data_IF_726999471065
#
_entry.id   IF_726999471065
#
_cell.length_a   1.000
_cell.length_b   1.000
_cell.length_c   1.000
_cell.angle_alpha   90.00
_cell.angle_beta   90.00
_cell.angle_gamma   90.00
#
_symmetry.space_group_name_H-M   'P 1'
#
loop_
_entity.id
_entity.type
_entity.pdbx_description
1 polymer ?
#
# COMPACT_ATOMS: atom_id res chain seq x y z
N UNK A 1 -8.99 6.98 39.45
CA UNK A 1 -7.95 5.77 38.35
C UNK A 1 -7.55 6.54 37.45
N UNK A 2 -7.42 8.00 37.25
CA UNK A 2 -7.61 8.32 35.58
C UNK A 2 -6.66 8.03 34.77
N UNK A 3 -7.27 7.13 33.45
CA UNK A 3 -5.89 6.69 32.54
C UNK A 3 -5.05 7.77 31.94
N UNK A 4 -4.00 7.62 32.31
CA UNK A 4 -2.91 8.90 31.78
C UNK A 4 -2.53 8.46 30.07
N UNK A 5 -3.82 8.84 29.33
CA UNK A 5 -3.50 9.38 28.16
C UNK A 5 -2.03 9.70 27.96
N UNK A 6 -0.97 8.87 27.15
CA UNK A 6 -0.08 9.36 26.53
C UNK A 6 0.13 10.38 25.59
N UNK A 7 0.50 11.00 25.77
CA UNK A 7 1.14 12.11 24.66
C UNK A 7 0.57 11.65 22.93
N UNK A 8 -0.10 12.40 21.86
CA UNK A 8 0.66 11.77 20.25
C UNK A 8 1.31 12.28 19.82
N UNK A 9 2.93 12.54 20.80
CA UNK A 9 3.73 13.10 19.79
C UNK A 9 4.69 11.99 19.19
N UNK A 10 5.15 11.02 19.57
CA UNK A 10 5.43 9.93 19.04
C UNK A 10 4.91 8.92 17.63
N UNK A 11 3.59 9.57 17.43
CA UNK A 11 2.82 8.75 16.29
C UNK A 11 3.32 9.34 15.37
N UNK A 12 4.04 10.37 14.93
CA UNK A 12 4.31 11.72 13.96
C UNK A 12 5.35 11.43 12.74
N UNK A 13 6.28 10.24 12.99
CA UNK A 13 7.27 10.18 12.03
C UNK A 13 6.35 8.91 10.90
N UNK A 14 5.92 7.75 11.19
CA UNK A 14 5.10 6.64 10.49
C UNK A 14 3.58 6.61 9.79
N UNK A 15 3.44 7.57 10.31
CA UNK A 15 1.56 8.15 9.92
C UNK A 15 1.87 9.14 9.02
N UNK A 16 2.76 10.08 8.63
CA UNK A 16 2.70 11.24 7.69
C UNK A 16 2.12 10.95 6.10
N UNK A 17 2.02 9.43 5.80
CA UNK A 17 1.75 9.12 4.47
C UNK A 17 0.53 8.94 4.82
N UNK A 18 -0.31 9.26 5.53
CA UNK A 18 -2.21 8.90 6.35
C UNK A 18 -2.12 10.68 5.74
N UNK A 19 -1.57 11.84 6.08
CA UNK A 19 -1.94 12.83 5.98
C UNK A 19 -1.58 13.31 4.71
N UNK A 20 -0.78 13.10 4.05
CA UNK A 20 0.05 13.48 2.53
C UNK A 20 0.05 12.59 1.38
N UNK A 21 -0.37 13.06 0.39
CA UNK A 21 0.18 12.75 -0.78
C UNK A 21 1.45 12.56 -1.51
N UNK A 22 2.27 13.47 -1.13
CA UNK A 22 3.57 13.71 -1.54
C UNK A 22 4.68 13.02 -0.64
N UNK A 23 4.60 11.71 -0.40
CA UNK A 23 5.53 11.10 0.62
C UNK A 23 6.51 10.68 -0.17
N UNK A 24 7.88 10.81 0.43
CA UNK A 24 9.05 10.13 0.27
C UNK A 24 9.06 8.86 -0.18
N UNK A 25 9.97 7.91 -1.38
CA UNK A 25 10.65 6.72 -1.31
C UNK A 25 11.56 6.35 -0.87
N UNK A 26 11.32 4.82 -0.31
CA UNK A 26 12.51 4.74 0.45
C UNK A 26 13.63 3.81 -1.33
N UNK A 27 14.24 4.49 -1.39
CA UNK A 27 15.41 4.24 -3.16
C UNK A 27 15.45 2.82 -2.55
N UNK A 28 15.94 2.21 -1.44
CA UNK A 28 16.23 0.95 -1.46
C UNK A 28 15.10 -0.09 -1.74
N UNK A 29 14.04 0.35 -0.87
CA UNK A 29 12.85 -0.18 -1.35
C UNK A 29 12.13 -0.90 -2.52
N UNK A 30 12.27 0.62 -3.11
CA UNK A 30 12.01 1.24 -4.46
C UNK A 30 13.13 -0.01 -5.60
N UNK A 31 14.09 0.23 -5.30
CA UNK A 31 14.99 -0.77 -6.08
C UNK A 31 14.76 -2.47 -5.43
N UNK A 32 14.29 -3.04 -4.64
CA UNK A 32 14.49 -4.27 -4.36
C UNK A 32 13.04 -5.12 -4.41
N UNK A 33 12.18 -4.40 -4.64
CA UNK A 33 10.82 -4.83 -4.71
C UNK A 33 10.05 -4.35 -5.63
N UNK A 34 10.13 -2.65 -5.73
CA UNK A 34 8.95 -1.86 -6.99
C UNK A 34 9.87 -2.51 -8.54
N UNK A 35 11.18 -2.38 -8.46
CA UNK A 35 11.93 -2.48 -9.79
C UNK A 35 11.88 -4.03 -10.43
N UNK A 36 11.38 -4.87 -9.83
CA UNK A 36 11.51 -5.92 -9.93
C UNK A 36 10.41 -6.42 -11.48
N UNK A 37 10.56 -7.43 -11.95
CA UNK A 37 10.08 -7.75 -13.26
C UNK A 37 8.44 -8.30 -13.28
N UNK A 38 7.83 -7.60 -13.68
CA UNK A 38 6.17 -7.95 -13.33
C UNK A 38 5.45 -7.17 -12.23
N UNK A 39 6.97 -6.43 -11.60
CA UNK A 39 5.63 -6.23 -10.19
C UNK A 39 4.84 -4.71 -10.77
N UNK A 40 5.09 -4.06 -12.04
CA UNK A 40 4.00 -3.03 -12.36
C UNK A 40 2.78 -3.63 -12.73
N UNK A 41 2.91 -4.59 -13.50
CA UNK A 41 1.79 -5.39 -14.20
C UNK A 41 0.97 -6.07 -12.71
N UNK A 42 1.80 -6.88 -12.09
CA UNK A 42 0.87 -7.07 -10.09
C UNK A 42 -0.02 -5.44 -9.90
N UNK A 43 1.17 -4.57 -9.91
CA UNK A 43 0.07 -3.21 -9.25
C UNK A 43 -1.16 -2.82 -9.94
N UNK A 44 -1.01 -2.82 -11.43
CA UNK A 44 -2.06 -2.64 -11.98
C UNK A 44 -3.58 -3.60 -11.82
N UNK A 45 -3.22 -4.82 -11.81
CA UNK A 45 -4.02 -5.78 -11.71
C UNK A 45 -4.56 -5.82 -10.09
N UNK A 46 -3.89 -5.55 -9.48
CA UNK A 46 -4.43 -5.43 -7.61
C UNK A 46 -5.19 -3.92 -8.09
N UNK A 47 -4.67 -2.89 -8.74
CA UNK A 47 -5.59 -1.72 -8.57
C UNK A 47 -7.04 -2.11 -9.36
N UNK A 48 -6.72 -2.56 -10.38
CA UNK A 48 -8.52 -3.25 -11.12
C UNK A 48 -9.20 -3.67 -10.36
N UNK A 49 -8.51 -4.57 -9.49
CA UNK A 49 -9.17 -5.41 -8.21
C UNK A 49 -9.90 -4.61 -7.27
N UNK A 50 -9.05 -3.36 -6.83
CA UNK A 50 -9.42 -2.66 -5.75
C UNK A 50 -10.53 -1.89 -6.61
N UNK A 51 -10.80 -1.47 -7.90
CA UNK A 51 -11.63 -0.70 -8.39
C UNK A 51 -12.86 -1.09 -8.48
N UNK A 52 -13.28 -2.40 -8.90
CA UNK A 52 -14.09 -3.61 -9.06
C UNK A 52 -14.59 -3.82 -7.35
N UNK A 53 -13.99 -3.40 -6.18
CA UNK A 53 -14.74 -3.41 -4.95
C UNK A 53 -16.15 -2.15 -4.32
N UNK A 54 -17.04 -3.03 -4.52
CA UNK A 54 -18.34 -2.12 -4.32
C UNK A 54 -17.94 -1.29 -2.59
N UNK A 55 -17.50 -2.28 -1.57
CA UNK A 55 -17.23 -1.97 -0.35
C UNK A 55 -15.53 -2.15 -0.36
N UNK A 56 -15.07 -1.16 0.14
CA UNK A 56 -13.36 -0.73 0.62
C UNK A 56 -13.50 -0.79 1.97
N UNK A 57 -13.01 -1.98 2.61
CA UNK A 57 -12.66 -1.93 4.02
C UNK A 57 -11.38 -2.78 4.33
N UNK A 58 -11.33 -2.94 5.79
CA UNK A 58 -10.21 -3.77 6.01
C UNK A 58 -10.36 -5.46 5.81
N UNK A 59 -11.57 -6.09 5.79
CA UNK A 59 -12.05 -7.28 5.50
C UNK A 59 -11.59 -7.38 3.95
N UNK A 60 -12.21 -6.63 3.03
CA UNK A 60 -12.52 -6.58 1.82
C UNK A 60 -11.31 -6.41 0.99
N UNK A 61 -10.50 -5.34 1.46
CA UNK A 61 -8.88 -5.20 1.06
C UNK A 61 -7.87 -6.57 1.44
N UNK A 62 -8.12 -6.70 2.57
CA UNK A 62 -7.67 -8.04 2.86
C UNK A 62 -7.80 -9.25 1.95
N UNK A 63 -9.24 -9.62 2.07
CA UNK A 63 -9.44 -11.04 1.14
C UNK A 63 -9.27 -11.06 -0.51
N UNK A 64 -9.13 -9.36 -1.17
CA UNK A 64 -9.05 -9.46 -2.29
C UNK A 64 -6.95 -9.34 -2.23
N UNK A 65 -6.46 -9.19 -1.25
CA UNK A 65 -5.23 -9.11 -1.88
C UNK A 65 -4.45 -10.70 -1.79
N UNK A 66 -5.25 -11.55 -0.88
CA UNK A 66 -4.96 -12.84 -0.47
C UNK A 66 -5.72 -13.75 -1.33
N UNK A 67 -6.69 -13.64 -1.89
CA UNK A 67 -7.34 -13.94 -3.40
C UNK A 67 -6.78 -13.80 -4.55
N UNK A 68 -5.95 -12.85 -4.27
CA UNK A 68 -4.69 -12.31 -5.56
C UNK A 68 -3.88 -13.33 -5.47
N UNK A 69 -3.21 -12.81 -4.29
CA UNK A 69 -1.67 -14.18 -4.09
C UNK A 69 -1.84 -15.70 -4.44
N UNK A 70 -3.27 -15.92 -4.19
CA UNK A 70 -3.44 -17.28 -4.52
C UNK A 70 -3.75 -17.57 -6.09
N UNK A 71 -4.45 -16.57 -6.86
CA UNK A 71 -4.97 -16.95 -8.28
C UNK A 71 -3.67 -16.76 -9.04
N UNK A 72 -3.08 -15.99 -8.64
CA UNK A 72 -1.89 -15.28 -9.39
C UNK A 72 -0.25 -16.59 -9.24
N UNK A 73 -0.27 -17.37 -8.38
CA UNK A 73 0.74 -18.01 -8.01
C UNK A 73 2.23 -17.30 -7.57
N UNK A 74 1.50 -15.90 -7.41
CA UNK A 74 2.68 -15.21 -6.60
C UNK A 74 2.68 -15.33 -5.00
N UNK A 75 3.95 -15.14 -4.57
CA UNK A 75 4.14 -15.07 -3.13
C UNK A 75 3.19 -13.96 -2.39
N UNK A 76 2.87 -13.85 -1.25
CA UNK A 76 2.90 -12.19 -0.66
C UNK A 76 4.18 -11.62 0.12
N UNK A 77 5.43 -11.95 -0.18
CA UNK A 77 6.12 -11.64 -0.67
C UNK A 77 6.85 -10.79 -1.75
N UNK A 78 6.20 -10.86 -2.67
CA UNK A 78 6.01 -10.26 -4.11
C UNK A 78 4.83 -8.96 -4.21
N UNK A 79 3.74 -9.81 -3.56
CA UNK A 79 2.65 -8.58 -3.48
C UNK A 79 2.32 -7.64 -2.70
N UNK A 80 2.64 -8.06 -1.65
CA UNK A 80 2.09 -6.69 -0.08
C UNK A 80 3.09 -5.85 -0.04
N UNK A 81 4.71 -6.36 -0.58
CA UNK A 81 5.65 -5.30 -0.74
C UNK A 81 5.28 -4.01 -1.58
N UNK A 82 5.43 -4.30 -2.75
CA UNK A 82 5.03 -3.33 -3.96
C UNK A 82 3.65 -2.43 -3.03
N UNK A 83 2.42 -3.28 -2.85
CA UNK A 83 1.17 -2.72 -3.02
C UNK A 83 1.59 -1.54 -1.86
N UNK A 84 2.35 -1.85 -0.33
CA UNK A 84 3.04 -0.74 0.81
C UNK A 84 3.26 0.23 -0.23
N UNK A 85 4.52 0.14 -0.73
CA UNK A 85 5.67 0.83 -1.09
C UNK A 85 5.03 2.07 -1.99
N UNK A 86 3.64 1.18 -3.22
CA UNK A 86 2.83 2.08 -3.79
C UNK A 86 2.24 3.42 -2.53
N UNK A 87 1.89 3.13 -1.52
CA UNK A 87 0.26 4.27 -1.05
C UNK A 87 0.97 4.70 0.37
N UNK A 88 2.77 4.08 0.51
CA UNK A 88 3.18 4.63 1.62
C UNK A 88 4.88 5.03 1.57
N UNK A 89 5.35 5.07 0.12
CA UNK A 89 6.88 5.00 0.09
C UNK A 89 7.58 4.21 0.68
N UNK A 90 7.47 3.28 1.62
CA UNK A 90 8.13 2.14 2.83
C UNK A 90 7.66 1.16 2.55
N UNK A 91 8.75 0.15 2.81
CA UNK A 91 8.56 -1.63 2.71
C UNK A 91 7.81 -1.93 3.59
N UNK A 92 8.08 -1.39 5.18
CA UNK A 92 7.44 -1.91 6.57
C UNK A 92 6.37 -0.82 6.93
N UNK A 93 5.88 -1.43 7.85
CA UNK A 93 4.88 -0.07 8.91
C UNK A 93 3.67 -1.01 9.54
N UNK A 94 2.51 -0.47 9.94
CA UNK A 94 1.37 -1.43 10.42
C UNK A 94 1.11 -1.92 9.51
N UNK A 95 0.37 -2.69 9.58
CA UNK A 95 -0.77 -3.83 8.55
C UNK A 95 -1.40 -3.44 7.52
N UNK A 96 -0.87 -3.50 6.47
CA UNK A 96 -1.98 -3.16 5.13
C UNK A 96 -3.13 -2.78 5.45
N UNK A 97 -3.69 -4.09 5.22
CA UNK A 97 -5.09 -3.72 5.25
C UNK A 97 -5.84 -2.51 6.14
N UNK A 98 -5.89 -2.45 7.29
CA UNK A 98 -5.84 -1.34 7.94
C UNK A 98 -5.95 0.03 7.14
N UNK A 99 -4.13 -0.32 6.87
CA UNK A 99 -3.73 1.61 6.19
C UNK A 99 -4.56 1.12 4.55
N UNK A 100 -4.92 0.56 3.88
CA UNK A 100 -5.95 0.68 2.81
C UNK A 100 -7.17 1.13 3.34
N UNK A 101 -7.95 0.54 4.12
CA UNK A 101 -9.08 0.92 4.30
C UNK A 101 -9.40 2.60 5.24
N UNK A 102 -8.40 2.96 5.87
CA UNK A 102 -8.08 4.55 6.72
C UNK A 102 -8.01 4.89 5.21
N UNK A 103 -7.10 5.04 3.89
CA UNK A 103 -6.68 5.59 2.79
C UNK A 103 -7.60 5.77 2.40
N UNK A 104 -8.56 4.37 1.83
CA UNK A 104 -9.97 4.62 1.35
C UNK A 104 -9.52 4.04 -0.20
N UNK A 105 -10.66 3.38 -1.11
CA UNK A 105 -10.34 3.28 -2.27
C UNK A 105 -9.98 4.29 -3.17
N UNK A 106 -10.22 5.15 -3.63
CA UNK A 106 -9.84 6.45 -4.92
C UNK A 106 -8.37 6.62 -4.38
N UNK A 107 -8.02 7.11 -3.10
CA UNK A 107 -6.94 7.28 -3.01
C UNK A 107 -5.87 6.02 -2.78
N UNK A 108 -5.52 4.69 -2.73
CA UNK A 108 -5.10 3.69 -2.97
C UNK A 108 -4.60 3.54 -4.36
N UNK A 109 -6.28 3.62 -4.83
CA UNK A 109 -5.46 3.39 -6.56
C UNK A 109 -4.84 4.40 -7.37
N UNK A 110 -5.34 5.91 -6.69
CA UNK A 110 -4.43 6.92 -7.42
C UNK A 110 -3.29 7.40 -6.74
N UNK A 111 -2.90 6.67 -5.68
CA UNK A 111 -0.97 6.34 -5.47
C UNK A 111 -0.28 5.43 -6.03
N UNK A 112 -1.36 4.20 -6.15
CA UNK A 112 -0.41 3.14 -7.63
C UNK A 112 -0.38 3.29 -8.48
N UNK A 113 -1.29 4.10 -9.44
CA UNK A 113 -0.95 4.87 -11.01
C UNK A 113 -0.02 5.56 -10.65
N UNK A 114 -0.02 6.65 -9.45
CA UNK A 114 1.08 7.33 -9.34
C UNK A 114 2.81 7.27 -9.48
N UNK A 115 2.21 5.87 -8.53
CA UNK A 115 3.60 4.81 -8.41
C UNK A 115 4.35 4.49 -9.41
N UNK A 116 3.22 4.02 -10.31
CA UNK A 116 3.49 3.30 -11.76
C UNK A 116 4.18 3.71 -12.87
N UNK A 117 3.23 5.40 -13.17
CA UNK A 117 3.48 6.22 -13.70
C UNK A 117 5.25 7.32 -12.98
N UNK A 118 5.83 7.08 -12.63
CA UNK A 118 6.76 8.04 -11.56
C UNK A 118 8.51 6.69 -12.08
N UNK A 119 7.91 5.86 -11.78
CA UNK A 119 8.61 4.39 -11.76
C UNK A 119 8.98 3.36 -13.26
N UNK A 120 7.60 3.38 -14.07
CA UNK A 120 8.01 2.33 -14.91
C UNK A 120 8.31 3.43 -16.12
N UNK A 121 8.37 5.13 -16.47
CA UNK A 121 9.10 5.67 -17.06
C UNK A 121 9.99 6.43 -17.01
N UNK A 122 10.69 6.11 -15.95
CA UNK A 122 12.04 6.86 -15.06
C UNK A 122 13.17 5.85 -15.90
#
# INVERSE_FOLDING_TARGET
>A
LQPRVKLPSEIVPQGQFLFNDDFKYDEKAVKKKLLKEGTFQTLEKISGIFQGLEVFDEATADKALHDFVEESGLGFGAVMPPVRIAVSGQQSGPDLAPVLAVLGKEKVIARIAKTIQKFELS
#
